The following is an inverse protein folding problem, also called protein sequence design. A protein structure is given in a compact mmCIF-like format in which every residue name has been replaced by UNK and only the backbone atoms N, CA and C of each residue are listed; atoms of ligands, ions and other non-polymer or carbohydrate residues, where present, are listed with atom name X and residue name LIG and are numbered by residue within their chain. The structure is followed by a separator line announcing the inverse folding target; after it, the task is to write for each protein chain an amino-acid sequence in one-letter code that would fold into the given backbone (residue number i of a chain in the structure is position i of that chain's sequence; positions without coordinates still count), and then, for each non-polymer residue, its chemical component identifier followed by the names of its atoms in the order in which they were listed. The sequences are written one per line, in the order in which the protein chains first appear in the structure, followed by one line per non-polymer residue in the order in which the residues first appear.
data_IF_468690485325
#
_entry.id   IF_468690485325
#
_cell.length_a   1.000
_cell.length_b   1.000
_cell.length_c   1.000
_cell.angle_alpha   90.00
_cell.angle_beta   90.00
_cell.angle_gamma   90.00
#
_symmetry.space_group_name_H-M   'P 1'
#
loop_
_entity.id
_entity.type
_entity.pdbx_description
1 polymer ?
#
# COMPACT_ATOMS: atom_id res chain seq x y z
N UNK A 1 -11.64 -11.31 -60.35
CA UNK A 1 -11.20 -10.20 -59.44
C UNK A 1 -12.04 -10.17 -58.36
N UNK A 2 -11.27 -10.59 -57.69
CA UNK A 2 -11.29 -11.20 -56.30
C UNK A 2 -11.23 -10.33 -54.49
N UNK A 3 -11.53 -10.57 -53.82
CA UNK A 3 -11.12 -9.71 -52.17
C UNK A 3 -11.75 -8.46 -51.97
N UNK A 4 -13.64 -8.77 -51.48
CA UNK A 4 -14.11 -8.09 -50.67
C UNK A 4 -13.25 -8.28 -49.52
N UNK A 5 -12.62 -7.69 -48.61
CA UNK A 5 -11.91 -7.34 -47.14
C UNK A 5 -13.29 -7.29 -46.34
N UNK A 6 -13.87 -8.30 -45.81
CA UNK A 6 -14.70 -7.87 -44.18
C UNK A 6 -13.52 -7.62 -43.86
N UNK A 7 -13.49 -6.18 -42.65
CA UNK A 7 -13.56 -5.83 -41.73
C UNK A 7 -14.51 -6.54 -40.34
N UNK A 8 -14.04 -7.65 -40.16
CA UNK A 8 -14.59 -8.10 -39.21
C UNK A 8 -14.45 -7.82 -37.65
N UNK A 9 -15.17 -6.66 -37.01
CA UNK A 9 -14.49 -6.03 -35.73
C UNK A 9 -15.18 -7.11 -34.49
N UNK A 10 -14.37 -8.17 -34.34
CA UNK A 10 -14.50 -9.34 -33.60
C UNK A 10 -14.52 -8.74 -31.94
N UNK A 11 -15.80 -8.16 -31.80
CA UNK A 11 -16.49 -8.09 -30.24
C UNK A 11 -15.86 -9.99 -29.46
N UNK A 12 -14.62 -10.32 -29.62
CA UNK A 12 -14.41 -11.74 -29.34
C UNK A 12 -13.90 -11.44 -27.87
N UNK A 13 -14.75 -12.31 -27.26
CA UNK A 13 -14.84 -12.79 -25.48
C UNK A 13 -13.37 -13.06 -24.87
N UNK A 14 -12.85 -11.62 -24.56
CA UNK A 14 -11.54 -11.73 -24.08
C UNK A 14 -10.84 -12.56 -23.09
N UNK A 15 -11.97 -13.55 -22.66
CA UNK A 15 -11.69 -14.47 -21.39
C UNK A 15 -10.69 -15.87 -22.46
N UNK A 16 -9.98 -16.46 -21.59
CA UNK A 16 -9.47 -17.93 -21.39
C UNK A 16 -9.74 -18.25 -20.24
N UNK A 17 -9.36 -19.63 -20.44
CA UNK A 17 -8.83 -20.46 -19.46
C UNK A 17 -7.41 -21.62 -19.61
N UNK A 18 -7.01 -21.56 -21.02
CA UNK A 18 -5.46 -22.17 -21.16
C UNK A 18 -5.22 -21.49 -22.64
N UNK A 19 -3.84 -21.39 -23.12
CA UNK A 19 -3.63 -20.70 -24.39
C UNK A 19 -4.21 -21.40 -25.55
N UNK A 20 -5.15 -22.60 -25.34
CA UNK A 20 -5.61 -22.97 -26.80
C UNK A 20 -6.57 -22.17 -27.00
N UNK A 21 -7.41 -21.91 -25.87
CA UNK A 21 -8.55 -20.76 -26.16
C UNK A 21 -7.81 -19.58 -27.09
N UNK A 22 -6.46 -19.48 -27.25
CA UNK A 22 -6.10 -18.36 -27.69
C UNK A 22 -5.29 -18.62 -29.20
N UNK A 23 -4.99 -17.34 -29.80
CA UNK A 23 -4.54 -17.78 -31.31
C UNK A 23 -3.51 -18.30 -31.22
N UNK A 24 -2.98 -18.83 -32.03
CA UNK A 24 -1.40 -19.25 -32.49
C UNK A 24 -0.05 -18.27 -32.01
N UNK A 25 0.06 -16.91 -31.83
CA UNK A 25 0.41 -16.32 -31.74
C UNK A 25 0.16 -15.53 -30.19
N UNK A 26 -0.72 -16.05 -29.37
CA UNK A 26 -1.05 -15.61 -27.84
C UNK A 26 -1.09 -16.65 -26.88
N UNK A 27 -0.77 -16.29 -25.65
CA UNK A 27 -0.96 -17.05 -24.30
C UNK A 27 -2.08 -16.47 -23.40
N UNK A 28 -2.66 -17.07 -22.77
CA UNK A 28 -4.11 -17.32 -21.69
C UNK A 28 -3.36 -16.36 -20.48
N UNK A 29 -3.58 -15.45 -20.08
CA UNK A 29 -2.85 -14.36 -19.45
C UNK A 29 -3.37 -15.36 -17.80
N UNK A 30 -2.47 -15.89 -16.76
CA UNK A 30 -2.28 -16.66 -15.99
C UNK A 30 -3.46 -15.95 -14.60
N UNK A 31 -3.65 -14.72 -14.64
CA UNK A 31 -4.69 -14.25 -13.76
C UNK A 31 -5.43 -13.39 -14.30
N UNK A 32 -5.37 -12.78 -15.37
CA UNK A 32 -6.35 -12.09 -15.90
C UNK A 32 -7.08 -12.42 -16.74
N UNK A 33 -6.70 -13.58 -17.09
CA UNK A 33 -7.49 -14.96 -17.87
C UNK A 33 -7.94 -14.53 -19.22
N UNK A 34 -7.11 -13.63 -20.02
CA UNK A 34 -7.17 -12.52 -21.31
C UNK A 34 -5.85 -13.11 -21.94
N UNK A 35 -6.98 -13.18 -23.50
CA UNK A 35 -5.56 -13.91 -24.52
C UNK A 35 -4.86 -12.47 -24.97
N UNK A 36 -3.06 -12.46 -24.54
CA UNK A 36 -2.69 -11.58 -24.41
C UNK A 36 -1.31 -11.99 -25.92
N UNK A 37 -0.76 -11.29 -26.90
CA UNK A 37 -0.61 -11.63 -27.34
C UNK A 37 1.34 -11.09 -27.40
N UNK A 38 1.92 -12.46 -28.04
CA UNK A 38 3.22 -12.54 -27.86
C UNK A 38 4.42 -11.77 -28.60
N UNK A 39 5.38 -11.52 -28.29
CA UNK A 39 6.30 -10.50 -29.15
C UNK A 39 7.89 -10.78 -28.90
N UNK A 40 8.28 -10.45 -29.73
CA UNK A 40 10.29 -10.49 -29.45
C UNK A 40 10.57 -8.91 -29.09
N UNK A 41 9.62 -7.71 -29.55
CA UNK A 41 10.03 -6.69 -29.05
C UNK A 41 8.49 -5.75 -29.58
N UNK A 42 8.77 -4.26 -28.74
CA UNK A 42 7.53 -3.56 -29.09
C UNK A 42 6.95 -3.32 -30.55
N UNK A 43 8.07 -3.45 -31.36
CA UNK A 43 7.19 -3.27 -32.77
C UNK A 43 6.23 -4.07 -33.22
N UNK A 44 6.42 -5.55 -32.87
CA UNK A 44 5.60 -6.91 -32.81
C UNK A 44 3.81 -6.75 -32.52
N UNK A 45 3.77 -5.68 -31.24
CA UNK A 45 2.91 -5.28 -30.91
C UNK A 45 2.05 -4.63 -31.19
N UNK A 46 0.11 -4.40 -30.76
CA UNK A 46 -0.57 -3.79 -31.42
C UNK A 46 -0.51 -2.35 -30.89
N UNK A 47 -1.05 -1.21 -31.27
CA UNK A 47 -1.21 0.39 -31.15
C UNK A 47 -1.90 -0.15 -29.71
N UNK A 48 -3.16 -0.86 -28.85
CA UNK A 48 -3.16 -0.92 -27.45
C UNK A 48 -2.62 -1.51 -26.66
N UNK A 49 -1.38 -2.09 -27.02
CA UNK A 49 -0.50 -2.66 -26.17
C UNK A 49 1.35 -2.71 -26.64
N UNK A 50 1.68 -1.26 -26.66
CA UNK A 50 2.87 -0.72 -27.07
C UNK A 50 4.30 -1.57 -26.70
N UNK A 51 3.79 -2.34 -25.56
CA UNK A 51 5.35 -2.64 -24.93
C UNK A 51 5.60 -3.77 -24.75
N UNK A 52 6.81 -4.70 -25.20
CA UNK A 52 6.67 -6.13 -24.86
C UNK A 52 7.90 -5.98 -23.46
N UNK A 53 7.29 -6.84 -22.85
CA UNK A 53 7.80 -7.34 -21.99
C UNK A 53 6.86 -8.57 -20.72
N UNK A 54 7.91 -9.15 -19.93
CA UNK A 54 7.58 -10.58 -19.50
C UNK A 54 6.40 -10.75 -18.86
N UNK A 55 5.58 -11.68 -19.04
CA UNK A 55 4.61 -12.41 -18.90
C UNK A 55 3.90 -11.53 -16.91
N UNK A 56 5.04 -12.02 -16.53
CA UNK A 56 5.02 -12.19 -14.96
C UNK A 56 6.03 -12.03 -14.24
N UNK A 57 6.47 -11.64 -13.34
CA UNK A 57 7.91 -11.58 -12.42
C UNK A 57 8.00 -13.15 -12.07
N UNK A 58 7.00 -14.16 -12.69
CA UNK A 58 7.88 -15.42 -12.14
C UNK A 58 8.03 -16.47 -13.74
N UNK A 59 7.31 -15.55 -15.12
CA UNK A 59 7.17 -16.16 -16.71
C UNK A 59 7.83 -14.69 -17.34
N UNK A 60 8.75 -15.52 -17.86
CA UNK A 60 9.97 -14.87 -18.61
C UNK A 60 9.27 -14.77 -20.00
N UNK A 61 8.15 -15.56 -20.64
CA UNK A 61 7.83 -15.40 -21.85
C UNK A 61 7.13 -13.93 -22.35
N UNK A 62 7.64 -12.92 -22.87
CA UNK A 62 7.47 -11.96 -23.35
C UNK A 62 5.93 -11.67 -24.34
N UNK A 63 5.18 -10.76 -23.78
CA UNK A 63 3.71 -10.56 -24.12
C UNK A 63 3.47 -8.87 -24.49
N UNK A 64 2.65 -8.54 -25.20
CA UNK A 64 2.25 -7.38 -25.43
C UNK A 64 1.35 -6.87 -24.27
N UNK A 65 1.83 -5.48 -23.58
CA UNK A 65 0.99 -5.15 -22.46
C UNK A 65 0.94 -3.61 -22.72
N UNK A 66 0.03 -3.25 -22.06
CA UNK A 66 -0.68 -1.73 -22.38
C UNK A 66 -0.07 -0.90 -21.63
N UNK A 67 0.21 0.28 -21.40
CA UNK A 67 0.28 1.04 -20.20
C UNK A 67 -0.47 2.39 -20.26
N UNK A 68 -1.71 2.57 -20.87
CA UNK A 68 -2.74 3.58 -20.66
C UNK A 68 -4.19 2.89 -20.75
N UNK A 69 -5.04 3.56 -19.81
CA UNK A 69 -6.24 3.26 -20.47
C UNK A 69 -6.52 3.67 -22.47
N UNK A 70 -5.96 5.03 -22.59
CA UNK A 70 -6.20 5.47 -23.28
C UNK A 70 -5.25 4.48 -24.82
N UNK A 71 -4.73 3.88 -24.54
CA UNK A 71 -4.05 2.71 -25.42
C UNK A 71 -5.05 1.45 -25.54
N UNK A 72 -6.06 1.07 -24.35
CA UNK A 72 -6.54 0.33 -24.94
C UNK A 72 -8.04 0.16 -25.26
N UNK A 73 -8.33 1.50 -25.67
CA UNK A 73 -9.19 1.77 -26.27
C UNK A 73 -8.95 2.90 -27.88
N UNK A 74 -7.88 2.87 -28.09
CA UNK A 74 -7.39 3.77 -29.29
C UNK A 74 -8.13 3.27 -30.37
N UNK A 75 -8.43 2.11 -30.71
CA UNK A 75 -9.34 1.65 -32.10
C UNK A 75 -10.58 1.14 -31.32
N UNK A 76 -10.93 1.86 -30.43
CA UNK A 76 -12.46 1.62 -30.12
C UNK A 76 -13.05 2.66 -29.67
N UNK A 77 -14.48 3.14 -30.55
CA UNK A 77 -15.34 4.05 -30.14
C UNK A 77 -16.03 4.31 -28.61
N UNK A 78 -15.59 3.63 -27.83
CA UNK A 78 -15.68 3.39 -26.40
C UNK A 78 -14.49 3.63 -25.42
N UNK A 79 -15.08 3.84 -24.40
CA UNK A 79 -14.10 4.15 -23.13
C UNK A 79 -14.30 2.78 -22.00
N UNK A 80 -14.38 2.05 -22.38
CA UNK A 80 -14.74 0.57 -21.95
C UNK A 80 -14.25 -0.80 -21.47
N UNK A 81 -12.98 -0.40 -21.53
CA UNK A 81 -11.13 -1.19 -21.04
C UNK A 81 -10.70 0.20 -19.93
N UNK A 82 -9.73 -0.48 -19.91
CA UNK A 82 -8.75 -0.40 -18.43
C UNK A 82 -7.85 -1.04 -18.84
N UNK A 83 -6.48 -0.80 -18.78
CA UNK A 83 -5.62 -1.17 -18.48
C UNK A 83 -4.88 -1.70 -17.27
N UNK A 84 -5.31 -3.05 -16.90
CA UNK A 84 -5.07 -3.47 -15.70
C UNK A 84 -3.46 -3.08 -14.69
N UNK A 85 -3.54 -2.67 -13.87
CA UNK A 85 -2.62 -2.24 -12.91
C UNK A 85 -1.85 -2.90 -12.58
N UNK A 86 -2.47 -4.34 -12.06
CA UNK A 86 -1.23 -5.40 -11.53
C UNK A 86 -0.46 -6.40 -13.13
N UNK A 87 -1.78 -6.56 -13.80
CA UNK A 87 -0.77 -7.56 -15.43
C UNK A 87 -0.86 -6.49 -16.62
N UNK A 88 -1.14 -5.78 -16.38
CA UNK A 88 -0.90 -4.08 -17.50
C UNK A 88 -1.41 -4.71 -18.98
N UNK A 89 -2.55 -5.69 -19.07
CA UNK A 89 -3.30 -5.87 -19.63
C UNK A 89 -4.84 -5.32 -20.07
N UNK A 90 -5.51 -5.22 -21.22
CA UNK A 90 -6.34 -4.36 -21.54
C UNK A 90 -7.91 -5.73 -21.09
N UNK A 91 -8.63 -4.93 -20.26
CA UNK A 91 -9.79 -5.49 -19.50
C UNK A 91 -10.88 -4.71 -19.38
N UNK A 92 -12.15 -5.13 -19.50
CA UNK A 92 -13.42 -4.46 -18.91
C UNK A 92 -13.54 -3.47 -17.87
N UNK A 93 -13.79 -2.66 -17.53
CA UNK A 93 -14.17 -1.94 -16.51
C UNK A 93 -15.13 -2.91 -15.83
N UNK A 94 -14.65 -2.86 -14.17
CA UNK A 94 -15.85 -2.80 -13.22
C UNK A 94 -16.26 -2.33 -13.00
N UNK A 95 -17.78 -2.45 -12.57
CA UNK A 95 -18.54 -1.38 -11.84
C UNK A 95 -19.29 -2.16 -10.18
N UNK A 96 -18.85 -3.37 -10.15
CA UNK A 96 -18.49 -4.24 -9.19
C UNK A 96 -17.96 -5.21 -8.69
N UNK A 97 -17.71 -5.41 -7.60
CA UNK A 97 -16.18 -6.89 -7.19
C UNK A 97 -16.88 -8.21 -7.89
N UNK A 98 -18.02 -8.40 -8.33
CA UNK A 98 -18.32 -9.39 -8.76
C UNK A 98 -17.96 -9.59 -10.35
N UNK A 99 -17.41 -8.57 -10.83
CA UNK A 99 -17.02 -8.10 -12.34
C UNK A 99 -15.51 -8.84 -12.88
N UNK A 100 -15.28 -8.85 -11.45
CA UNK A 100 -13.71 -9.03 -11.07
C UNK A 100 -13.35 -10.83 -10.91
N UNK A 101 -12.30 -10.67 -10.92
CA UNK A 101 -11.66 -12.23 -10.67
C UNK A 101 -11.75 -12.55 -8.66
N UNK A 102 -11.75 -13.50 -8.52
CA UNK A 102 -12.24 -14.28 -7.14
C UNK A 102 -10.62 -13.38 -6.62
N UNK A 103 -11.02 -12.93 -5.29
CA UNK A 103 -9.91 -12.43 -4.48
C UNK A 103 -9.35 -10.57 -5.03
N UNK A 104 -10.38 -10.30 -5.84
CA UNK A 104 -10.18 -8.48 -6.63
C UNK A 104 -11.08 -7.72 -6.09
N UNK A 105 -11.05 -6.56 -5.62
CA UNK A 105 -12.17 -5.16 -5.80
C UNK A 105 -12.54 -5.04 -6.96
N UNK A 106 -13.60 -4.21 -6.94
CA UNK A 106 -14.01 -2.83 -7.83
C UNK A 106 -13.52 -1.56 -7.45
N UNK A 107 -12.39 -0.68 -7.96
CA UNK A 107 -12.46 0.52 -7.82
C UNK A 107 -13.52 0.83 -8.69
N UNK A 108 -14.70 1.33 -8.44
CA UNK A 108 -15.76 1.83 -9.50
C UNK A 108 -15.21 3.25 -9.95
N UNK A 109 -14.03 4.08 -9.32
CA UNK A 109 -13.91 5.68 -9.70
C UNK A 109 -13.32 5.37 -10.94
N UNK A 110 -12.48 4.44 -11.18
CA UNK A 110 -11.84 4.01 -12.24
C UNK A 110 -12.02 2.81 -13.07
N UNK A 111 -12.50 2.09 -12.43
CA UNK A 111 -12.90 1.06 -13.05
C UNK A 111 -12.01 -0.25 -13.18
N UNK A 112 -11.29 -0.10 -11.94
CA UNK A 112 -9.86 -1.28 -12.36
C UNK A 112 -9.98 -2.20 -10.94
N UNK A 113 -10.11 -3.88 -11.69
CA UNK A 113 -10.08 -4.60 -10.45
C UNK A 113 -8.98 -4.44 -9.77
N UNK A 114 -8.74 -4.89 -8.55
CA UNK A 114 -7.44 -4.68 -7.94
C UNK A 114 -7.12 -5.33 -6.56
N UNK A 115 -6.66 -6.24 -6.38
CA UNK A 115 -6.29 -6.63 -5.32
C UNK A 115 -6.71 -6.23 -4.17
N UNK A 116 -6.49 -4.82 -4.01
CA UNK A 116 -6.37 -3.72 -2.92
C UNK A 116 -7.24 -2.61 -3.10
N UNK A 117 -8.21 -2.02 -2.07
CA UNK A 117 -8.66 -1.26 -2.02
C UNK A 117 -8.27 -0.38 -1.97
N UNK A 118 -8.34 1.12 -2.70
CA UNK A 118 -8.29 2.47 -2.79
C UNK A 118 -9.23 3.48 -1.50
N UNK A 119 -9.30 4.19 -1.69
CA UNK A 119 -9.96 5.56 -0.92
C UNK A 119 -11.92 5.11 -0.85
N UNK A 120 -12.40 5.02 0.10
CA UNK A 120 -13.71 4.67 0.11
C UNK A 120 -14.07 2.90 0.24
N UNK A 121 -13.07 2.42 -0.83
CA UNK A 121 -13.25 1.10 -1.28
C UNK A 121 -13.70 0.40 0.30
N UNK A 122 -14.28 -1.24 0.70
CA UNK A 122 -15.21 -1.70 1.59
C UNK A 122 -13.61 -2.43 1.91
N UNK A 123 -13.11 -2.19 3.84
CA UNK A 123 -13.05 -3.24 4.37
C UNK A 123 -13.58 -3.86 5.68
N UNK A 124 -12.76 -4.90 6.52
CA UNK A 124 -13.29 -5.56 7.67
C UNK A 124 -12.09 -5.76 8.64
N UNK A 125 -12.37 -5.31 9.48
CA UNK A 125 -11.37 -5.50 10.76
C UNK A 125 -10.49 -4.16 11.11
N UNK A 126 -9.23 -4.14 11.23
CA UNK A 126 -7.72 -3.28 11.29
C UNK A 126 -6.97 -2.97 10.62
N UNK A 127 -5.97 -2.16 10.68
CA UNK A 127 -4.60 -1.94 9.93
C UNK A 127 -5.26 -2.18 8.55
N UNK A 128 -4.04 -2.90 7.71
CA UNK A 128 -4.41 -2.73 6.20
C UNK A 128 -5.85 -3.32 5.51
N UNK A 129 -5.91 -4.81 6.26
CA UNK A 129 -6.78 -5.47 6.02
C UNK A 129 -7.23 -5.40 4.36
N UNK A 130 -8.08 -4.93 3.47
CA UNK A 130 -8.13 -5.31 2.41
C UNK A 130 -7.75 -3.62 1.68
N UNK A 131 -6.99 -3.14 2.26
CA UNK A 131 -6.61 -1.57 1.89
C UNK A 131 -5.05 -1.78 0.88
N UNK A 132 -5.36 -0.60 0.22
CA UNK A 132 -3.84 -0.49 -0.24
C UNK A 132 -2.54 -0.39 0.16
N UNK A 133 -1.85 -1.00 0.43
CA UNK A 133 -0.85 -1.09 1.35
C UNK A 133 0.09 -0.30 0.90
N UNK A 134 0.52 0.44 2.07
CA UNK A 134 1.42 1.78 2.07
C UNK A 134 0.91 2.97 2.20
N UNK A 135 -0.62 2.82 1.52
CA UNK A 135 -1.27 4.24 0.89
C UNK A 135 -2.68 4.34 1.64
N UNK A 136 -2.72 3.45 2.59
CA UNK A 136 -4.29 3.37 3.05
C UNK A 136 -4.44 2.41 4.10
N UNK A 137 -5.69 2.09 5.41
CA UNK A 137 -5.51 1.73 5.89
C UNK A 137 -7.34 1.91 6.65
N UNK A 138 -8.10 0.44 6.87
CA UNK A 138 -9.19 0.29 7.13
C UNK A 138 -9.44 1.29 8.19
N UNK A 139 -10.58 1.85 8.46
CA UNK A 139 -11.10 2.86 8.93
C UNK A 139 -12.73 2.83 8.80
N UNK A 140 -13.01 2.50 9.98
CA UNK A 140 -15.18 2.49 10.20
C UNK A 140 -15.55 1.75 8.96
N UNK A 141 -14.76 0.45 8.65
CA UNK A 141 -15.72 0.05 7.64
C UNK A 141 -14.93 -0.12 6.09
N UNK A 142 -13.87 1.12 5.98
CA UNK A 142 -13.60 1.99 4.54
C UNK A 142 -12.15 1.69 4.49
N UNK A 143 -11.25 1.65 3.43
CA UNK A 143 -9.97 2.26 2.87
C UNK A 143 -9.55 3.39 3.17
N UNK A 144 -9.09 4.61 3.98
CA UNK A 144 -8.66 5.65 4.30
C UNK A 144 -7.25 5.59 4.16
N UNK A 145 -6.81 7.14 3.03
CA UNK A 145 -5.34 7.66 3.07
C UNK A 145 -4.98 7.52 4.29
N UNK A 146 -3.63 7.14 4.27
CA UNK A 146 -2.93 7.44 5.23
C UNK A 146 -2.61 9.26 5.57
N UNK A 147 -2.64 9.46 6.87
CA UNK A 147 -2.35 10.43 7.18
C UNK A 147 -1.08 11.74 6.52
N UNK A 148 -0.99 12.05 5.86
CA UNK A 148 0.21 13.33 5.33
C UNK A 148 1.06 13.79 6.49
N UNK A 149 2.12 13.43 6.49
CA UNK A 149 3.27 13.98 7.12
C UNK A 149 3.17 15.63 7.38
N UNK A 150 2.62 16.88 7.72
CA UNK A 150 2.39 17.98 7.83
C UNK A 150 3.37 18.68 8.99
N UNK A 151 3.97 17.98 9.91
CA UNK A 151 4.22 18.37 10.71
C UNK A 151 5.83 18.99 11.33
N UNK A 152 6.14 19.59 12.26
CA UNK A 152 7.26 20.14 11.77
C UNK A 152 8.36 19.22 12.01
N UNK A 153 8.05 18.23 12.63
CA UNK A 153 9.41 17.06 12.81
C UNK A 153 9.72 16.44 11.70
N UNK A 154 8.26 16.48 10.85
CA UNK A 154 8.39 15.90 9.06
C UNK A 154 8.98 16.93 8.77
N UNK A 155 9.21 18.53 8.45
CA UNK A 155 9.73 19.50 7.88
C UNK A 155 11.05 19.84 7.98
N UNK A 156 11.15 19.68 9.00
CA UNK A 156 12.84 19.26 9.64
C UNK A 156 13.46 18.55 9.63
N UNK A 157 13.06 17.42 9.12
CA UNK A 157 13.24 16.11 8.89
C UNK A 157 14.19 15.65 7.44
N UNK A 158 15.53 15.78 7.72
CA UNK A 158 16.65 15.46 6.20
C UNK A 158 16.41 14.32 5.73
N UNK A 159 16.20 13.19 6.52
CA UNK A 159 16.30 11.87 5.23
C UNK A 159 15.06 11.06 4.85
N UNK A 160 14.30 12.22 4.15
CA UNK A 160 13.80 11.40 3.43
C UNK A 160 13.64 10.39 2.60
N UNK A 161 14.90 9.88 1.99
CA UNK A 161 15.07 8.73 1.28
C UNK A 161 15.12 7.42 2.20
N UNK A 162 14.89 7.32 3.56
CA UNK A 162 14.49 6.52 4.45
C UNK A 162 13.07 6.01 4.62
N UNK A 163 12.10 6.77 3.76
CA UNK A 163 11.07 6.56 4.18
C UNK A 163 10.46 6.07 2.61
N UNK A 164 9.15 5.83 3.11
CA UNK A 164 9.03 4.19 1.36
C UNK A 164 7.22 4.06 1.89
N UNK A 165 6.69 3.26 0.84
CA UNK A 165 5.60 2.28 1.21
C UNK A 165 5.28 0.91 1.15
N UNK A 166 7.11 0.16 1.73
CA UNK A 166 6.67 -0.96 1.36
C UNK A 166 7.81 -1.98 2.65
N UNK A 167 8.14 -1.11 3.98
CA UNK A 167 8.17 -1.11 5.53
C UNK A 167 6.59 -1.40 6.14
N UNK A 168 6.90 -1.49 7.17
CA UNK A 168 6.15 -1.10 8.04
C UNK A 168 5.21 0.15 8.28
N UNK A 169 4.00 0.33 8.32
CA UNK A 169 3.10 1.75 8.10
C UNK A 169 2.28 1.23 9.26
N UNK A 170 2.30 2.64 9.65
CA UNK A 170 2.06 3.31 10.44
C UNK A 170 0.85 4.23 10.89
N UNK A 171 -0.43 4.05 10.82
CA UNK A 171 -1.73 4.55 10.57
C UNK A 171 -2.50 5.19 11.51
N UNK A 172 -2.12 5.15 12.94
CA UNK A 172 -2.82 5.57 13.87
C UNK A 172 -1.48 5.70 15.08
N UNK A 173 -1.79 6.81 15.90
CA UNK A 173 -1.49 7.36 17.10
C UNK A 173 -2.28 7.76 17.91
N UNK A 174 -2.02 7.61 19.53
CA UNK A 174 -3.00 7.92 20.19
C UNK A 174 -2.17 8.10 21.86
N UNK A 175 -2.39 9.24 22.61
CA UNK A 175 -2.00 9.51 24.03
C UNK A 175 -2.42 8.55 24.66
N UNK A 176 -1.92 7.85 25.64
CA UNK A 176 -2.24 6.88 26.53
C UNK A 176 -2.38 7.49 27.81
N UNK A 177 -1.11 8.02 28.29
CA UNK A 177 -1.43 8.83 29.73
C UNK A 177 0.03 10.13 29.67
N UNK A 178 -0.12 10.86 30.46
CA UNK A 178 1.04 11.83 30.73
C UNK A 178 0.91 12.27 32.08
N UNK A 179 2.14 11.51 33.06
CA UNK A 179 1.98 11.45 34.44
C UNK A 179 3.15 12.35 34.87
N UNK A 180 3.45 12.72 35.71
CA UNK A 180 5.16 12.41 36.73
C UNK A 180 5.61 11.14 36.78
N UNK A 181 6.63 11.01 36.74
CA UNK A 181 7.45 9.42 36.75
C UNK A 181 8.61 10.14 37.17
N UNK A 182 8.80 10.14 38.12
CA UNK A 182 10.84 10.69 37.97
C UNK A 182 11.43 9.16 38.00
N UNK A 183 10.57 7.53 37.98
CA UNK A 183 11.01 6.45 38.31
C UNK A 183 11.66 5.97 36.89
N UNK A 184 11.18 6.29 35.81
CA UNK A 184 11.41 6.37 34.79
C UNK A 184 12.23 7.40 33.85
N UNK A 185 11.74 8.80 33.99
CA UNK A 185 12.52 9.67 33.62
C UNK A 185 13.58 10.40 34.36
N UNK A 186 14.13 9.94 35.84
CA UNK A 186 14.81 10.64 36.28
C UNK A 186 14.54 11.57 37.44
N UNK A 187 15.58 11.80 37.87
CA UNK A 187 14.77 12.72 39.13
C UNK A 187 15.61 14.42 39.09
N UNK A 188 15.59 15.04 37.41
CA UNK A 188 16.65 16.09 37.90
C UNK A 188 15.49 17.11 37.94
N UNK A 189 13.77 17.46 37.53
CA UNK A 189 13.08 17.97 37.98
C UNK A 189 11.36 17.74 37.35
N UNK A 190 10.45 17.09 38.56
CA UNK A 190 9.01 16.52 38.33
C UNK A 190 8.67 16.13 37.05
N UNK A 191 9.54 14.97 36.33
CA UNK A 191 9.49 15.07 34.90
C UNK A 191 8.08 14.12 34.49
N UNK A 192 7.90 14.63 33.12
CA UNK A 192 6.16 13.95 33.19
C UNK A 192 6.41 12.77 31.55
N UNK A 193 6.36 11.32 31.97
CA UNK A 193 6.19 10.71 31.39
C UNK A 193 4.92 10.44 30.17
N UNK A 194 5.18 10.74 29.17
CA UNK A 194 4.08 10.85 28.23
C UNK A 194 3.86 9.64 27.32
N UNK A 195 2.80 8.90 27.09
CA UNK A 195 2.64 6.99 26.85
C UNK A 195 1.93 7.57 25.48
N UNK A 196 2.54 7.27 24.33
CA UNK A 196 2.18 7.56 23.08
C UNK A 196 2.17 5.68 22.16
N UNK A 197 0.65 5.82 22.43
CA UNK A 197 0.51 4.06 21.01
C UNK A 197 0.09 4.59 20.07
N UNK A 198 1.33 3.82 18.99
CA UNK A 198 1.09 3.35 17.25
C UNK A 198 0.45 2.39 17.14
N UNK A 199 -0.29 2.40 16.40
CA UNK A 199 -0.74 1.68 15.57
C UNK A 199 -0.07 0.79 13.85
N UNK A 200 0.13 -0.16 13.67
CA UNK A 200 1.06 -0.34 12.96
C UNK A 200 0.42 -1.91 11.74
N UNK A 201 0.91 -1.92 10.67
CA UNK A 201 0.89 -3.07 9.98
C UNK A 201 1.98 -3.18 8.96
N UNK A 202 1.97 -4.39 8.72
CA UNK A 202 3.18 -4.81 7.66
C UNK A 202 2.46 -6.28 7.23
N UNK A 203 3.65 -6.19 5.69
CA UNK A 203 3.19 -7.08 4.55
C UNK A 203 4.25 -8.16 5.28
N UNK A 204 5.46 -7.71 5.88
CA UNK A 204 6.56 -8.99 6.85
C UNK A 204 6.12 -9.18 8.35
N UNK A 205 5.81 -10.50 8.63
CA UNK A 205 5.56 -10.65 10.32
C UNK A 205 6.41 -9.80 11.11
N UNK A 206 5.98 -8.89 12.11
CA UNK A 206 6.62 -8.48 13.19
C UNK A 206 7.29 -9.26 13.91
N UNK A 207 8.43 -8.63 14.75
CA UNK A 207 8.97 -9.60 15.81
C UNK A 207 8.27 -9.82 16.85
N UNK A 208 8.58 -11.21 17.56
CA UNK A 208 7.58 -11.25 18.57
C UNK A 208 8.01 -10.32 20.00
N UNK A 209 9.08 -9.87 20.04
CA UNK A 209 9.81 -9.06 20.91
C UNK A 209 10.12 -7.62 20.46
N UNK A 210 9.92 -6.93 21.71
CA UNK A 210 10.36 -5.30 21.30
C UNK A 210 11.41 -5.37 20.95
N UNK A 211 12.64 -5.81 21.55
CA UNK A 211 14.07 -5.53 21.40
C UNK A 211 14.62 -6.08 19.98
N UNK A 212 13.98 -7.21 19.65
CA UNK A 212 14.09 -7.58 18.10
C UNK A 212 13.79 -6.74 17.03
N UNK A 213 12.69 -5.66 17.34
CA UNK A 213 12.12 -4.23 16.02
C UNK A 213 13.13 -3.71 15.91
N UNK A 214 13.69 -3.48 14.62
CA UNK A 214 14.28 -2.99 14.46
C UNK A 214 13.92 -1.56 13.47
N UNK A 215 14.81 -0.83 12.54
CA UNK A 215 14.64 0.26 11.90
C UNK A 215 13.55 1.13 12.17
N UNK A 216 12.87 1.37 13.63
CA UNK A 216 12.15 2.15 14.22
C UNK A 216 12.53 3.24 14.56
N UNK A 217 12.09 4.70 14.01
CA UNK A 217 12.84 5.55 14.22
C UNK A 217 11.56 6.66 15.15
N UNK A 218 12.01 8.02 16.05
CA UNK A 218 11.47 8.68 16.59
C UNK A 218 12.16 10.16 16.27
N UNK A 219 11.32 10.81 15.41
CA UNK A 219 11.88 12.35 15.08
C UNK A 219 11.40 13.29 16.26
N UNK A 220 12.27 14.37 16.64
CA UNK A 220 12.44 15.30 17.58
C UNK A 220 11.47 16.61 16.14
N UNK A 221 10.84 17.80 16.93
CA UNK A 221 10.73 18.88 16.22
C UNK A 221 11.91 19.43 15.19
N UNK A 222 12.89 19.71 15.78
CA UNK A 222 14.27 20.32 14.88
C UNK A 222 14.74 18.99 13.89
N UNK A 223 13.95 17.78 13.83
CA UNK A 223 14.55 17.27 12.95
C UNK A 223 15.60 16.09 13.52
N UNK A 224 15.88 15.95 14.77
CA UNK A 224 16.88 14.67 14.90
C UNK A 224 16.53 13.48 15.57
N UNK A 225 16.99 12.80 14.66
CA UNK A 225 16.32 11.44 14.53
C UNK A 225 17.20 10.31 15.76
N UNK A 226 16.22 9.53 16.77
CA UNK A 226 16.30 8.55 17.34
C UNK A 226 15.86 7.31 17.34
N UNK A 227 16.27 6.48 17.58
CA UNK A 227 16.18 4.49 17.76
C UNK A 227 14.53 4.96 18.51
N UNK A 228 13.96 4.56 18.06
CA UNK A 228 12.62 4.29 18.88
C UNK A 228 12.45 3.02 19.42
N UNK A 229 13.18 2.58 19.64
CA UNK A 229 13.10 0.84 19.74
C UNK A 229 13.09 0.47 21.01
N UNK A 230 13.74 1.81 21.90
CA UNK A 230 14.51 1.91 22.98
C UNK A 230 13.04 1.88 24.12
N UNK A 231 12.32 2.87 23.82
CA UNK A 231 10.99 3.83 24.07
C UNK A 231 10.03 2.80 24.29
N UNK A 232 10.15 1.94 24.09
CA UNK A 232 8.84 0.85 24.07
C UNK A 232 9.87 -0.40 25.11
N UNK A 233 10.52 -0.59 25.25
CA UNK A 233 11.30 -1.81 26.29
C UNK A 233 10.48 -2.27 27.40
N UNK A 234 9.20 -1.27 27.78
CA UNK A 234 8.74 -1.78 29.13
C UNK A 234 7.54 -2.41 28.71
N UNK A 235 7.30 -3.83 29.77
CA UNK A 235 5.99 -4.95 29.80
C UNK A 235 4.81 -4.11 29.40
N UNK A 236 4.48 -5.16 28.34
CA UNK A 236 3.00 -4.49 28.19
C UNK A 236 2.79 -3.12 26.72
N UNK A 237 4.07 -3.04 26.28
CA UNK A 237 4.36 -1.52 25.24
C UNK A 237 4.30 -1.67 24.16
N UNK A 238 4.52 -3.31 23.69
CA UNK A 238 4.66 -3.90 22.18
C UNK A 238 4.06 -5.52 22.74
N UNK A 239 2.74 -5.32 21.29
CA UNK A 239 1.89 -6.27 21.30
C UNK A 239 1.66 -6.25 19.91
N UNK A 240 1.97 -7.65 19.45
CA UNK A 240 1.70 -7.98 17.85
C UNK A 240 0.37 -9.14 17.93
N UNK A 241 -0.49 -8.57 16.91
CA UNK A 241 -1.82 -9.30 16.42
C UNK A 241 -1.82 -9.91 15.05
N UNK A 242 -2.76 -10.51 14.81
CA UNK A 242 -3.03 -11.39 13.41
C UNK A 242 -2.10 -12.66 13.20
N UNK A 243 -3.24 -13.22 12.29
CA UNK A 243 -2.76 -14.86 12.33
C UNK A 243 -0.70 -15.11 11.64
N UNK A 244 -0.55 -13.87 11.28
CA UNK A 244 0.73 -13.58 10.52
C UNK A 244 1.43 -12.54 11.43
N UNK A 245 1.13 -12.11 12.56
CA UNK A 245 1.97 -10.87 13.23
C UNK A 245 1.65 -10.09 12.16
N UNK A 246 0.91 -9.32 11.18
CA UNK A 246 0.60 -8.62 10.43
C UNK A 246 0.69 -7.41 11.18
N UNK A 247 -0.08 -6.89 12.14
CA UNK A 247 -0.27 -5.73 13.59
C UNK A 247 0.19 -5.82 14.63
N UNK A 248 0.88 -4.39 14.61
CA UNK A 248 1.26 -4.32 15.79
C UNK A 248 1.21 -3.38 16.63
N UNK A 249 0.74 -3.20 17.64
CA UNK A 249 0.76 -1.74 18.51
C UNK A 249 1.95 -1.60 19.60
N UNK A 250 2.40 -0.39 18.92
CA UNK A 250 3.90 0.05 20.11
C UNK A 250 3.29 1.33 20.64
N UNK A 251 3.72 1.20 22.10
CA UNK A 251 3.16 2.58 23.15
C UNK A 251 4.94 2.37 23.29
N UNK A 252 5.17 3.62 23.22
CA UNK A 252 6.39 4.66 23.43
C UNK A 252 6.32 5.22 24.43
N UNK A 253 7.24 5.56 25.42
CA UNK A 253 7.17 6.41 26.54
C UNK A 253 8.47 7.64 26.38
N UNK A 254 7.99 8.74 26.75
CA UNK A 254 8.91 9.83 26.56
C UNK A 254 9.11 11.00 27.71
N UNK A 255 9.99 11.35 28.07
CA UNK A 255 10.28 12.27 28.74
C UNK A 255 10.22 13.35 28.58
N UNK A 256 9.30 14.17 29.68
CA UNK A 256 9.69 16.15 29.25
C UNK A 256 9.44 16.54 30.58
N UNK A 257 9.73 17.88 30.70
CA UNK A 257 9.61 18.84 31.47
C UNK A 257 8.22 18.67 31.98
N UNK A 258 8.17 19.22 33.84
CA UNK A 258 7.16 18.94 34.14
C UNK A 258 6.03 20.28 33.64
N UNK A 259 6.75 21.20 33.04
CA UNK A 259 6.32 22.52 32.34
C UNK A 259 4.95 22.26 31.34
N UNK A 260 5.68 21.02 30.27
CA UNK A 260 4.86 20.61 29.48
C UNK A 260 3.64 20.29 29.27
N UNK A 261 2.83 20.77 28.50
CA UNK A 261 0.87 20.44 28.39
C UNK A 261 0.95 20.07 26.35
N UNK A 262 2.10 19.78 26.40
CA UNK A 262 1.73 18.91 24.97
C UNK A 262 3.05 18.54 24.67
N UNK A 263 3.01 17.38 23.38
CA UNK A 263 4.33 17.16 22.60
C UNK A 263 4.04 16.98 21.03
N UNK A 264 4.68 17.29 20.02
CA UNK A 264 5.17 17.09 19.16
C UNK A 264 5.99 16.38 18.64
N UNK A 265 5.70 14.97 17.65
CA UNK A 265 5.97 13.49 17.64
C UNK A 265 6.16 13.22 16.42
N UNK A 266 7.02 12.40 15.53
CA UNK A 266 7.30 12.12 14.69
C UNK A 266 7.65 10.63 14.29
N UNK A 267 7.07 9.83 13.54
CA UNK A 267 7.72 8.34 13.76
C UNK A 267 7.75 7.87 12.51
N UNK A 268 8.95 6.72 12.17
CA UNK A 268 8.49 5.98 11.05
C UNK A 268 9.05 5.16 10.99
N UNK A 269 9.11 3.84 10.46
CA UNK A 269 10.14 2.72 9.99
C UNK A 269 11.00 3.16 8.78
N UNK A 270 12.00 2.39 8.55
CA UNK A 270 12.80 2.28 7.63
C UNK A 270 11.80 1.49 6.49
N UNK A 271 11.75 2.21 5.15
CA UNK A 271 10.93 2.06 4.26
C UNK A 271 9.34 2.00 4.37
N UNK A 272 9.05 2.78 5.34
CA UNK A 272 8.02 2.94 5.91
C UNK A 272 7.38 4.58 5.67
N UNK A 273 5.92 4.86 6.01
CA UNK A 273 5.34 6.14 6.15
C UNK A 273 6.09 6.82 7.22
N UNK A 274 6.03 8.00 7.43
CA UNK A 274 6.53 9.02 8.65
C UNK A 274 4.79 9.30 8.80
N UNK A 275 4.79 9.38 10.78
CA UNK A 275 3.89 10.17 11.36
C UNK A 275 3.58 10.90 12.06
N UNK A 276 3.26 11.80 11.83
CA UNK A 276 3.16 12.59 12.93
C UNK A 276 1.81 12.59 13.60
N UNK A 277 2.50 12.81 14.88
CA UNK A 277 1.19 13.06 16.41
C UNK A 277 1.57 14.24 17.07
N UNK A 278 0.57 15.17 17.29
CA UNK A 278 0.21 15.96 18.73
C UNK A 278 -0.64 15.37 19.73
N UNK A 279 0.07 15.45 20.92
CA UNK A 279 -0.79 15.45 21.82
C UNK A 279 -0.71 16.44 22.97
N UNK A 280 -2.10 16.76 23.79
CA UNK A 280 -2.00 17.67 24.02
C UNK A 280 -2.82 16.98 25.54
N UNK A 281 -2.13 17.73 26.96
CA UNK A 281 -2.01 16.83 28.21
C UNK A 281 -2.04 18.40 29.22
#
# INVERSE_FOLDING_TARGET
MDGGGEDGGVDRNLSCTDDSNCLAAELCHPTSKVCVRTCASAADCPDSAKTCDALSGFDTRLVCKCSTDTLCNIDRGTSDLVCSNPDKVCTPKCTKDTDCASGLICETATGQCQRWGGTGAPCSGEGQSTCDYGTHFCSTGQCTPLPAPICDNYLNFTNKGDLGTTGPILYNARLVSAVTDTSYCGTTTTPKRVKIALSAYSSRPFPMTAGEVNGFFYVRVNGTVLSASTLMMSSGNYIVSGTNRERAELTVSLCHPSSATSVSTGFYFTQGNFLCHQANF
#
